data_IF_590355986969
#
_entry.id   IF_590355986969
#
_cell.length_a   1.000
_cell.length_b   1.000
_cell.length_c   1.000
_cell.angle_alpha   90.00
_cell.angle_beta   90.00
_cell.angle_gamma   90.00
#
_symmetry.space_group_name_H-M   'P 1'
#
loop_
_entity.id
_entity.type
_entity.pdbx_description
1 polymer ?
#
# COMPACT_ATOMS: atom_id res chain seq x y z
N UNK A 1 -6.80 1.65 -20.36
CA UNK A 1 -6.54 2.88 -20.32
C UNK A 1 -5.84 3.36 -18.92
N UNK A 2 -5.75 4.03 -18.25
CA UNK A 2 -4.82 4.56 -16.93
C UNK A 2 -5.91 3.77 -15.88
N UNK A 3 -5.04 2.50 -14.97
CA UNK A 3 -5.59 1.53 -13.76
C UNK A 3 -5.23 2.49 -12.11
N UNK A 4 -4.15 3.37 -12.59
CA UNK A 4 -3.62 3.65 -11.48
C UNK A 4 -2.85 5.37 -11.23
N UNK A 5 -3.33 6.39 -10.46
CA UNK A 5 -2.05 7.16 -10.41
C UNK A 5 -1.27 7.37 -9.18
N UNK A 6 0.03 7.37 -9.01
CA UNK A 6 0.61 7.34 -7.67
C UNK A 6 1.21 8.61 -7.90
N UNK A 7 0.82 9.13 -6.14
CA UNK A 7 1.26 10.77 -5.54
C UNK A 7 2.00 10.39 -4.67
N UNK A 8 3.20 10.93 -4.98
CA UNK A 8 4.46 11.21 -4.32
C UNK A 8 4.16 12.19 -3.07
N UNK A 9 4.69 11.73 -1.53
CA UNK A 9 4.60 12.09 -0.10
C UNK A 9 6.09 12.14 0.72
N UNK A 10 6.49 13.01 1.18
CA UNK A 10 7.23 12.73 1.75
C UNK A 10 7.25 12.45 3.70
N UNK A 11 5.83 12.61 3.70
CA UNK A 11 5.22 12.11 4.80
C UNK A 11 3.98 10.73 4.64
N UNK A 12 3.98 10.07 4.34
CA UNK A 12 3.03 8.76 3.88
C UNK A 12 1.90 8.63 4.99
N UNK A 13 2.64 8.50 6.18
CA UNK A 13 1.85 8.74 8.16
C UNK A 13 0.94 9.33 7.88
N UNK A 14 1.11 11.34 8.11
CA UNK A 14 0.34 11.88 7.97
C UNK A 14 -0.48 11.87 6.81
N UNK A 15 0.06 12.06 5.39
CA UNK A 15 -1.17 12.06 4.05
C UNK A 15 -1.82 10.99 4.56
N UNK A 16 -1.87 9.32 5.12
CA UNK A 16 -2.78 8.61 4.93
C UNK A 16 -3.61 8.82 6.28
N UNK A 17 -3.39 9.49 7.23
CA UNK A 17 -4.15 9.89 8.27
C UNK A 17 -5.26 10.95 8.04
N UNK A 18 -5.07 11.98 7.03
CA UNK A 18 -5.69 13.18 6.54
C UNK A 18 -6.50 12.77 5.81
N UNK A 19 -6.28 11.74 5.07
CA UNK A 19 -6.87 10.89 3.78
C UNK A 19 -7.60 10.42 4.14
N UNK A 20 -7.74 9.60 5.66
CA UNK A 20 -8.63 8.52 5.67
C UNK A 20 -9.71 9.75 6.72
N UNK A 21 -9.55 10.69 7.09
CA UNK A 21 -10.02 12.28 8.02
C UNK A 21 -11.03 12.56 7.14
N UNK A 22 -10.64 12.87 5.64
CA UNK A 22 -11.39 13.01 4.39
C UNK A 22 -12.45 12.30 4.06
N UNK A 23 -12.67 11.20 4.72
CA UNK A 23 -13.37 9.87 4.17
C UNK A 23 -12.86 9.28 3.08
N UNK A 24 -11.50 9.25 2.61
CA UNK A 24 -11.12 8.34 1.51
C UNK A 24 -10.85 7.09 2.39
N UNK A 25 -11.30 5.78 1.70
CA UNK A 25 -11.35 4.09 1.56
C UNK A 25 -9.84 3.83 0.93
N UNK A 26 -9.04 2.88 1.90
CA UNK A 26 -7.81 2.23 1.11
C UNK A 26 -8.30 0.37 1.15
N UNK A 27 -7.40 -0.11 0.29
CA UNK A 27 -7.57 -1.53 0.49
C UNK A 27 -7.01 -1.72 1.60
N UNK A 28 -7.63 -2.96 2.13
CA UNK A 28 -6.93 -3.60 3.56
C UNK A 28 -5.83 -4.39 3.06
N UNK A 29 -5.28 -4.61 3.74
CA UNK A 29 -3.50 -5.32 3.80
C UNK A 29 -4.04 -6.24 5.00
N UNK A 30 -3.74 -7.49 4.93
CA UNK A 30 -3.57 -8.63 6.34
C UNK A 30 -2.90 -8.54 7.04
N UNK A 31 -3.39 -8.88 8.18
CA UNK A 31 -1.93 -8.53 9.17
C UNK A 31 -1.34 -9.92 9.03
N UNK A 32 -1.25 -10.77 8.53
CA UNK A 32 -0.81 -11.61 8.04
C UNK A 32 0.76 -10.90 7.13
N UNK A 33 0.59 -10.37 6.56
CA UNK A 33 1.68 -9.30 5.56
C UNK A 33 2.42 -8.82 6.49
N UNK A 34 2.34 -8.13 7.27
CA UNK A 34 3.18 -7.48 8.46
C UNK A 34 3.68 -8.48 9.28
N UNK A 35 3.09 -10.00 9.85
CA UNK A 35 3.68 -10.68 10.31
C UNK A 35 4.47 -11.81 9.46
N UNK A 36 4.58 -11.75 8.13
CA UNK A 36 5.60 -12.42 7.51
C UNK A 36 6.84 -12.41 7.72
N UNK A 37 7.55 -13.32 8.39
CA UNK A 37 9.21 -13.43 9.09
C UNK A 37 10.32 -12.86 7.72
N UNK A 38 9.92 -13.36 6.43
CA UNK A 38 10.56 -13.28 5.31
C UNK A 38 10.68 -11.32 4.85
N UNK A 39 9.33 -10.98 4.69
CA UNK A 39 8.94 -9.47 5.12
C UNK A 39 9.80 -8.57 5.79
N UNK A 40 9.98 -9.32 7.09
CA UNK A 40 10.80 -8.83 8.49
C UNK A 40 12.09 -8.61 7.95
N UNK A 41 12.90 -9.95 7.69
CA UNK A 41 13.96 -10.30 7.10
C UNK A 41 14.31 -8.68 6.28
N UNK A 42 13.54 -9.27 5.58
CA UNK A 42 14.04 -8.45 3.41
C UNK A 42 14.19 -6.21 4.27
N UNK A 43 13.05 -6.22 4.98
CA UNK A 43 12.63 -4.68 5.13
C UNK A 43 13.70 -4.29 5.94
N UNK A 44 14.56 -4.83 6.85
CA UNK A 44 15.37 -3.69 7.37
C UNK A 44 14.71 -3.01 8.56
N UNK A 45 15.61 -1.96 8.84
CA UNK A 45 15.20 -1.09 9.47
C UNK A 45 14.98 0.92 9.00
N UNK A 46 13.37 0.85 8.51
CA UNK A 46 13.06 1.23 8.21
C UNK A 46 12.88 2.67 8.62
N UNK A 47 12.14 4.15 8.21
CA UNK A 47 11.98 5.30 9.35
C UNK A 47 10.86 5.71 10.22
N UNK A 48 10.28 4.55 10.73
CA UNK A 48 9.09 4.17 11.64
C UNK A 48 8.69 2.36 11.39
N UNK A 49 8.58 2.13 12.97
CA UNK A 49 8.32 0.77 13.44
C UNK A 49 6.78 -0.12 12.36
N UNK A 50 6.80 -0.98 12.48
CA UNK A 50 6.63 -1.89 11.21
C UNK A 50 4.43 -1.90 11.75
N UNK A 51 4.34 -1.55 13.27
CA UNK A 51 3.25 -1.75 13.85
C UNK A 51 2.21 -0.25 13.29
N UNK A 52 3.14 1.05 13.11
CA UNK A 52 2.81 2.22 12.85
C UNK A 52 1.99 2.05 10.80
N UNK A 53 2.94 0.86 10.65
CA UNK A 53 2.77 0.83 9.02
C UNK A 53 1.14 -0.01 8.78
N UNK A 54 1.42 -0.78 9.62
CA UNK A 54 0.31 -1.93 10.24
C UNK A 54 -1.03 -1.12 10.35
N UNK A 55 -1.40 -0.61 11.37
CA UNK A 55 -2.30 0.15 11.80
C UNK A 55 -2.74 1.13 10.68
N UNK A 56 -1.98 1.15 9.55
CA UNK A 56 -2.78 2.34 8.31
C UNK A 56 -2.93 1.12 7.23
N UNK A 57 -2.23 -0.15 6.79
CA UNK A 57 -2.17 -0.66 6.36
C UNK A 57 -1.08 -0.20 5.18
N UNK A 58 -0.31 0.41 5.40
CA UNK A 58 0.50 1.00 4.34
C UNK A 58 1.64 -0.19 4.32
N UNK A 59 2.13 -0.54 2.70
CA UNK A 59 2.82 -1.67 2.74
C UNK A 59 4.25 -0.80 2.18
N UNK A 60 5.88 -1.66 2.81
CA UNK A 60 6.68 -1.71 2.31
C UNK A 60 7.37 -2.59 1.76
N UNK A 61 8.36 -1.97 0.79
CA UNK A 61 9.36 -2.78 -0.18
C UNK A 61 10.83 -2.04 0.07
N UNK A 62 11.94 -2.74 -0.21
CA UNK A 62 13.41 -2.88 0.10
C UNK A 62 14.41 -3.54 -1.49
N UNK A 63 14.70 -2.35 -2.31
CA UNK A 63 15.63 -3.19 -3.14
C UNK A 63 16.91 -2.58 -2.67
N UNK A 64 18.09 -2.43 -3.72
CA UNK A 64 19.65 -2.59 -3.55
C UNK A 64 19.76 -1.22 -3.20
N UNK A 65 18.76 -0.08 -3.99
CA UNK A 65 19.42 1.78 -3.25
C UNK A 65 18.42 2.20 -2.07
N UNK A 66 17.27 1.25 -1.35
CA UNK A 66 16.48 1.28 -0.36
C UNK A 66 15.31 0.78 -0.58
N UNK A 67 14.44 1.90 0.21
CA UNK A 67 12.94 0.84 0.96
C UNK A 67 12.00 2.08 -0.08
N UNK A 68 10.74 1.39 0.03
CA UNK A 68 9.61 2.33 -0.31
C UNK A 68 8.05 2.08 0.90
N UNK A 69 7.85 2.92 0.77
CA UNK A 69 6.45 3.02 1.37
C UNK A 69 4.87 3.16 0.22
N UNK A 70 4.25 2.14 0.38
CA UNK A 70 3.12 2.89 -0.48
C UNK A 70 1.39 1.82 0.12
N UNK A 71 0.71 2.41 -0.58
CA UNK A 71 -1.24 2.55 0.08
C UNK A 71 -1.73 2.82 -1.14
N UNK A 72 -2.89 2.02 -1.49
CA UNK A 72 -3.66 2.09 -2.31
C UNK A 72 -5.28 2.76 -2.00
N UNK A 73 -5.67 3.47 -2.79
CA UNK A 73 -6.98 3.74 -2.45
C UNK A 73 -8.25 2.53 -2.82
N UNK A 74 -9.16 2.52 -2.63
CA UNK A 74 -10.64 1.57 -3.63
C UNK A 74 -10.65 2.18 -4.52
N UNK A 75 -11.41 1.82 -5.42
CA UNK A 75 -11.47 2.63 -6.63
C UNK A 75 -12.37 3.88 -6.42
N UNK A 76 -12.71 4.65 -7.15
CA UNK A 76 -13.21 6.26 -6.55
C UNK A 76 -14.42 6.00 -7.52
N UNK A 77 -15.17 5.22 -7.91
CA UNK A 77 -16.31 5.31 -8.34
C UNK A 77 -17.16 3.86 -8.43
N UNK A 78 -18.07 3.76 -8.89
CA UNK A 78 -18.97 2.72 -8.54
C UNK A 78 -18.53 1.30 -9.08
N UNK A 79 -17.33 1.97 -10.44
CA UNK A 79 -17.05 0.79 -11.63
C UNK A 79 -15.65 1.01 -10.76
N UNK A 80 -15.28 -0.40 -10.61
CA UNK A 80 -13.44 -0.74 -10.29
C UNK A 80 -12.35 -0.83 -11.47
N UNK A 81 -12.63 0.46 -12.02
CA UNK A 81 -11.18 1.30 -13.14
C UNK A 81 -10.72 1.87 -12.24
N UNK A 82 -10.50 2.72 -12.01
CA UNK A 82 -9.10 3.96 -11.43
C UNK A 82 -9.17 4.37 -9.92
N UNK A 83 -7.93 3.97 -9.10
CA UNK A 83 -7.97 4.28 -7.97
C UNK A 83 -6.33 4.72 -7.61
N UNK A 84 -6.17 5.30 -6.35
CA UNK A 84 -4.70 6.11 -6.30
C UNK A 84 -3.99 5.22 -5.34
N UNK A 85 -2.25 5.19 -6.05
CA UNK A 85 -1.56 5.16 -5.30
C UNK A 85 -1.22 6.12 -4.21
N UNK A 86 -0.76 6.13 -2.90
CA UNK A 86 0.37 7.11 -2.18
C UNK A 86 1.64 6.72 -1.62
N UNK A 87 2.95 7.16 -2.36
CA UNK A 87 4.15 6.38 -2.65
C UNK A 87 5.06 7.49 -1.77
N UNK A 88 5.78 6.59 -0.45
CA UNK A 88 7.08 7.57 -0.36
C UNK A 88 8.20 6.82 0.05
N UNK A 89 9.35 7.51 -1.13
CA UNK A 89 10.45 6.93 -1.24
C UNK A 89 11.86 7.21 -0.20
N UNK A 90 12.27 6.53 -0.16
CA UNK A 90 13.69 6.65 0.62
C UNK A 90 14.97 5.44 -0.07
N UNK A 91 14.98 6.00 -0.98
CA UNK A 91 16.40 5.45 -1.62
C UNK A 91 15.60 4.60 -3.10
N UNK A 92 14.76 4.21 -2.92
CA UNK A 92 14.22 2.70 -3.79
C UNK A 92 13.56 3.56 -5.06
N UNK A 93 14.27 3.10 -6.47
CA UNK A 93 14.04 3.73 -7.52
C UNK A 93 13.03 2.72 -8.03
N UNK A 94 12.96 1.24 -7.36
CA UNK A 94 11.80 0.28 -7.88
C UNK A 94 10.26 0.61 -7.79
N UNK A 95 9.39 -0.22 -8.43
CA UNK A 95 8.18 -0.29 -8.23
C UNK A 95 7.51 -0.88 -7.18
N UNK A 96 7.99 -1.39 -6.12
CA UNK A 96 7.84 -2.34 -5.46
C UNK A 96 7.03 -3.29 -5.62
N UNK A 97 7.48 -4.08 -6.52
CA UNK A 97 6.99 -5.47 -7.18
C UNK A 97 6.36 -6.49 -6.09
N UNK A 98 7.15 -6.41 -4.89
CA UNK A 98 6.91 -7.32 -4.02
C UNK A 98 4.98 -7.00 -3.59
N UNK A 99 4.97 -5.41 -2.94
CA UNK A 99 3.60 -4.85 -2.48
C UNK A 99 2.44 -5.34 -3.95
N UNK A 100 2.99 -5.07 -4.92
CA UNK A 100 2.08 -5.46 -6.01
C UNK A 100 1.33 -6.80 -5.72
N UNK A 101 1.85 -7.58 -5.57
CA UNK A 101 1.48 -9.06 -4.94
C UNK A 101 0.53 -8.82 -4.13
N UNK A 102 0.93 -8.36 -2.85
CA UNK A 102 0.30 -7.84 -1.91
C UNK A 102 -1.01 -7.19 -2.00
N UNK A 103 -0.82 -6.33 -3.07
CA UNK A 103 -2.10 -5.37 -3.72
C UNK A 103 -3.22 -6.02 -4.52
N UNK A 104 -2.51 -7.33 -5.50
CA UNK A 104 -3.41 -8.10 -6.26
C UNK A 104 -4.39 -8.92 -5.48
N UNK A 105 -3.81 -9.25 -4.26
CA UNK A 105 -4.58 -10.46 -3.50
C UNK A 105 -5.93 -9.70 -2.45
N UNK A 106 -5.29 -8.29 -2.47
CA UNK A 106 -6.16 -7.34 -1.64
C UNK A 106 -7.48 -6.89 -2.31
N UNK A 107 -6.77 -6.77 -3.84
CA UNK A 107 -8.30 -6.49 -5.15
C UNK A 107 -9.05 -7.69 -5.20
N UNK A 108 -8.20 -8.79 -5.13
CA UNK A 108 -9.50 -9.84 -5.25
C UNK A 108 -10.05 -10.23 -3.96
N UNK A 109 -9.68 -9.90 -3.05
CA UNK A 109 -10.60 -10.16 -2.11
C UNK A 109 -11.70 -9.79 -1.96
N UNK A 110 -11.63 -7.74 -2.26
CA UNK A 110 -12.49 -7.33 -2.28
C UNK A 110 -13.57 -7.10 -3.26
N UNK A 111 -13.07 -7.54 -4.71
CA UNK A 111 -13.67 -8.67 -5.39
C UNK A 111 -14.99 -9.59 -5.28
N UNK A 112 -14.47 -10.14 -4.75
CA UNK A 112 -15.19 -11.50 -3.88
C UNK A 112 -15.83 -11.08 -3.26
N UNK A 113 -16.11 -9.95 -2.10
CA UNK A 113 -16.28 -9.75 -1.49
C UNK A 113 -17.97 -8.70 -1.92
N UNK A 114 -17.55 -8.23 -2.80
CA UNK A 114 -18.39 -7.79 -3.99
C UNK A 114 -19.06 -8.48 -4.67
N UNK A 115 -19.30 -9.63 -4.81
CA UNK A 115 -19.82 -10.81 -5.19
C UNK A 115 -19.63 -10.87 -7.12
N UNK A 116 -18.72 -10.31 -8.05
CA UNK A 116 -18.86 -9.99 -9.04
C UNK A 116 -17.71 -11.38 -9.84
N UNK A 117 -18.64 -12.96 -10.36
CA UNK A 117 -18.47 -13.69 -10.73
C UNK A 117 -18.50 -13.44 -12.52
#
# INVERSE_FOLDING_TARGET
GAQHLALATNDILAAVDALVDEGIEFLSTPASYYEDPELRARIGEVRVPIEELQKRGILVDRDEDGYLLQIFTKPIGDRPTVFFEIIERHGSLGFGLGNFKALFEAIEREQAARGNF
#
